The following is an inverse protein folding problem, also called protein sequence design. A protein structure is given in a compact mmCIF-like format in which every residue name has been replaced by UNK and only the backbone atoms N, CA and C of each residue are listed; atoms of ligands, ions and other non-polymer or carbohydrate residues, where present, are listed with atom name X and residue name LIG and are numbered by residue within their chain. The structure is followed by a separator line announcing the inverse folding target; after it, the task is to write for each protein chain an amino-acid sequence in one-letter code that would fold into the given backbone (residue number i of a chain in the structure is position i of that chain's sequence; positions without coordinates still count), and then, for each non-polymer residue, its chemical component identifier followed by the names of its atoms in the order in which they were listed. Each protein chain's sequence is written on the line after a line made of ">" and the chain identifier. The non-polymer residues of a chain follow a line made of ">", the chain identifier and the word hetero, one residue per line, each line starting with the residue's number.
data_IF_229670739119
#
_entry.id   IF_229670739119
#
_cell.length_a   1.000
_cell.length_b   1.000
_cell.length_c   1.000
_cell.angle_alpha   90.00
_cell.angle_beta   90.00
_cell.angle_gamma   90.00
#
_symmetry.space_group_name_H-M   'P 1'
#
loop_
_entity.id
_entity.type
_entity.pdbx_description
1 polymer ?
#
# COMPACT_ATOMS: atom_id res chain seq x y z
N UNK A 1 -22.23 -17.06 0.17
CA UNK A 1 -21.71 -16.90 -0.85
C UNK A 1 -20.33 -15.48 -0.06
N UNK A 2 -19.26 -16.06 -0.13
CA UNK A 2 -18.33 -14.88 -0.02
C UNK A 2 -18.20 -14.08 -1.13
N UNK A 3 -18.20 -12.78 -0.87
CA UNK A 3 -18.11 -11.39 -2.27
C UNK A 3 -16.74 -10.91 -1.88
N UNK A 4 -16.14 -10.10 -3.17
CA UNK A 4 -14.90 -9.55 -3.13
C UNK A 4 -14.88 -8.86 -1.91
N UNK A 5 -15.66 -7.62 -1.91
CA UNK A 5 -15.54 -7.14 -0.76
C UNK A 5 -15.02 -7.62 0.49
N UNK A 6 -15.64 -8.87 1.08
CA UNK A 6 -15.28 -9.77 2.19
C UNK A 6 -14.07 -10.11 2.22
N UNK A 7 -13.57 -10.65 1.20
CA UNK A 7 -12.36 -11.02 1.04
C UNK A 7 -11.36 -10.00 1.19
N UNK A 8 -11.67 -8.81 0.37
CA UNK A 8 -10.58 -7.76 1.10
C UNK A 8 -10.52 -7.05 1.93
N UNK A 9 -12.13 -7.21 3.20
CA UNK A 9 -12.05 -7.04 4.26
C UNK A 9 -11.14 -7.66 5.17
N UNK A 10 -11.35 -8.73 4.78
CA UNK A 10 -10.27 -9.70 5.31
C UNK A 10 -9.05 -9.73 5.67
N UNK A 11 -8.81 -9.34 4.34
CA UNK A 11 -7.30 -9.12 4.17
C UNK A 11 -6.58 -8.13 4.89
N UNK A 12 -7.59 -6.97 4.78
CA UNK A 12 -6.79 -5.46 6.00
C UNK A 12 -7.05 -5.74 7.32
N UNK A 13 -8.36 -6.79 7.49
CA UNK A 13 -8.56 -6.51 8.94
C UNK A 13 -7.44 -7.91 10.07
N UNK A 14 -6.89 -8.73 9.07
CA UNK A 14 -5.93 -9.51 9.50
C UNK A 14 -4.20 -8.71 9.23
N UNK A 15 -4.41 -8.23 8.05
CA UNK A 15 -2.35 -7.75 7.68
C UNK A 15 -2.28 -6.35 8.77
N UNK A 16 -3.43 -5.77 9.05
CA UNK A 16 -3.73 -4.10 9.82
C UNK A 16 -3.54 -4.59 11.69
N UNK A 17 -4.36 -6.11 11.96
CA UNK A 17 -3.77 -6.47 13.36
C UNK A 17 -2.29 -6.61 13.39
N UNK A 18 -1.46 -6.29 12.97
CA UNK A 18 0.08 -6.44 12.86
C UNK A 18 0.54 -5.28 12.86
N UNK A 19 0.97 -4.29 14.00
CA UNK A 19 1.25 -3.28 14.45
C UNK A 19 2.47 -2.76 13.80
N UNK A 20 3.26 -3.43 13.39
CA UNK A 20 4.78 -3.09 12.49
C UNK A 20 4.10 -3.00 11.13
N UNK A 21 2.82 -4.19 10.59
CA UNK A 21 2.38 -3.86 9.07
C UNK A 21 1.90 -2.59 8.91
N UNK A 22 1.10 -2.38 10.10
CA UNK A 22 0.03 -0.92 9.80
C UNK A 22 0.77 0.07 9.71
N UNK A 23 1.95 0.48 10.57
CA UNK A 23 2.75 1.26 10.97
C UNK A 23 3.32 1.55 9.30
N UNK A 24 3.66 0.47 8.58
CA UNK A 24 4.45 0.85 7.21
C UNK A 24 3.30 1.58 6.42
N UNK A 25 2.20 0.82 6.26
CA UNK A 25 1.01 1.69 5.84
C UNK A 25 1.22 2.77 5.71
N UNK A 26 0.78 3.35 7.70
CA UNK A 26 0.77 4.59 7.73
C UNK A 26 1.41 5.62 7.21
N UNK A 27 3.10 5.06 7.10
CA UNK A 27 3.84 5.77 6.89
C UNK A 27 4.14 6.40 5.00
N UNK A 28 4.19 5.26 4.21
CA UNK A 28 3.97 5.47 2.91
C UNK A 28 2.45 6.17 2.46
N UNK A 29 1.44 6.22 3.33
CA UNK A 29 0.54 7.31 2.86
C UNK A 29 0.67 8.84 3.47
N UNK A 30 1.16 8.40 4.42
CA UNK A 30 1.69 9.85 4.95
C UNK A 30 2.71 10.72 4.01
N UNK A 31 3.72 9.75 3.62
CA UNK A 31 4.77 9.91 2.78
C UNK A 31 4.40 10.56 1.43
N UNK A 32 3.26 9.17 1.21
CA UNK A 32 2.47 10.01 -0.29
C UNK A 32 1.94 11.70 -0.27
N UNK A 33 1.27 11.96 1.07
CA UNK A 33 0.15 13.04 1.33
C UNK A 33 1.08 14.00 1.40
N UNK A 34 2.65 14.22 1.88
CA UNK A 34 3.13 14.97 2.12
C UNK A 34 3.73 16.04 0.76
N UNK A 35 4.31 14.50 -0.24
CA UNK A 35 4.62 14.83 -1.91
C UNK A 35 3.78 15.10 -2.41
N UNK A 36 2.40 14.94 -2.31
CA UNK A 36 1.31 15.51 -3.43
C UNK A 36 1.43 17.14 -2.59
N UNK A 37 1.42 17.12 -1.03
CA UNK A 37 0.79 18.49 -0.79
C UNK A 37 2.07 19.52 -0.88
N UNK A 38 3.29 19.50 -0.75
CA UNK A 38 4.49 20.11 -0.44
C UNK A 38 5.03 20.36 -2.04
N UNK A 39 5.20 18.79 -2.46
CA UNK A 39 5.91 19.58 -4.13
C UNK A 39 4.78 18.72 -5.06
N UNK A 40 3.35 18.93 -5.27
CA UNK A 40 2.56 18.33 -6.52
C UNK A 40 3.38 16.97 -7.02
N UNK A 41 3.68 16.18 -6.03
CA UNK A 41 4.42 14.32 -6.48
C UNK A 41 3.20 13.51 -6.61
N UNK A 42 2.27 12.94 -7.21
CA UNK A 42 1.53 11.96 -7.21
C UNK A 42 2.37 10.32 -6.61
N UNK A 43 3.58 10.32 -7.11
CA UNK A 43 4.11 9.31 -7.12
C UNK A 43 5.18 8.48 -6.09
N UNK A 44 4.96 7.90 -5.10
CA UNK A 44 5.99 7.59 -4.43
C UNK A 44 6.61 6.30 -4.72
N UNK A 45 7.68 5.96 -4.70
CA UNK A 45 9.08 5.00 -4.94
C UNK A 45 9.24 4.17 -3.50
N UNK A 46 8.83 3.17 -3.53
CA UNK A 46 9.50 2.27 -1.83
C UNK A 46 9.79 1.29 -2.69
N UNK A 47 10.47 0.57 -2.06
CA UNK A 47 11.44 -1.05 -2.18
C UNK A 47 11.24 -1.73 -0.16
N UNK A 48 10.76 -2.94 -0.75
CA UNK A 48 10.67 -3.93 -0.15
C UNK A 48 10.97 -4.97 0.05
N UNK A 49 11.18 -6.35 0.78
CA UNK A 49 11.52 -7.69 0.45
C UNK A 49 10.30 -7.76 -0.45
N UNK A 50 10.71 -8.81 -1.10
CA UNK A 50 9.90 -9.36 -2.36
C UNK A 50 7.99 -9.72 -2.00
N UNK A 51 8.16 -10.56 -0.79
CA UNK A 51 6.77 -11.00 0.04
C UNK A 51 5.84 -9.74 0.72
N UNK A 52 7.01 -9.18 1.29
CA UNK A 52 6.39 -7.64 1.83
C UNK A 52 5.97 -6.90 1.17
N UNK A 53 6.34 -6.61 0.10
CA UNK A 53 6.11 -5.84 -0.74
C UNK A 53 4.55 -6.20 -1.57
N UNK A 54 4.22 -7.38 -1.99
CA UNK A 54 3.07 -7.94 -2.45
C UNK A 54 2.23 -7.80 -1.30
N UNK A 55 2.58 -8.27 -0.78
CA UNK A 55 0.91 -7.56 0.81
C UNK A 55 1.03 -6.37 0.80
N UNK A 56 1.74 -4.77 0.85
CA UNK A 56 1.85 -3.25 0.68
C UNK A 56 0.90 -3.39 -0.16
N UNK A 57 1.16 -3.71 -1.30
CA UNK A 57 1.17 -3.35 -2.77
C UNK A 57 -0.83 -4.01 -2.58
N UNK A 58 -0.95 -4.90 -2.22
CA UNK A 58 -2.24 -5.45 -2.11
C UNK A 58 -2.95 -4.79 -0.87
N UNK A 59 -2.29 -4.32 0.23
CA UNK A 59 -3.35 -3.61 0.80
C UNK A 59 -3.47 -2.01 0.42
N UNK A 60 -2.74 -1.51 -0.39
CA UNK A 60 -2.97 -0.39 -1.28
C UNK A 60 -3.76 -0.13 -1.95
N UNK A 61 -3.77 -1.22 -2.79
CA UNK A 61 -4.88 -1.27 -3.73
C UNK A 61 -6.24 -0.97 -3.47
N UNK A 62 -6.23 -1.94 -1.96
CA UNK A 62 -7.38 -2.08 -1.54
C UNK A 62 -7.99 -0.82 -0.63
N UNK A 63 -7.13 0.05 -0.65
CA UNK A 63 -7.45 1.12 -0.33
C UNK A 63 -7.51 2.68 -1.01
N UNK A 64 -7.66 2.48 -2.31
CA UNK A 64 -7.34 2.62 -3.33
C UNK A 64 -6.77 3.45 -4.20
N UNK A 65 -5.39 3.28 -3.96
CA UNK A 65 -4.16 3.72 -4.54
C UNK A 65 -4.15 2.49 -5.39
N UNK A 66 -3.22 3.07 -6.55
CA UNK A 66 -2.49 2.52 -7.63
C UNK A 66 -1.44 2.35 -7.79
N UNK A 67 -1.07 0.79 -7.85
CA UNK A 67 0.73 -0.05 -7.49
C UNK A 67 0.72 -0.78 -8.46
N UNK A 68 1.89 -0.06 -9.19
CA UNK A 68 2.81 -0.69 -9.83
C UNK A 68 3.48 -1.64 -9.28
N UNK A 69 4.23 -3.20 -9.38
CA UNK A 69 5.05 -3.73 -8.90
C UNK A 69 5.84 -4.01 -9.95
N UNK A 70 7.64 -3.61 -9.33
CA UNK A 70 8.41 -4.17 -9.90
C UNK A 70 9.24 -5.19 -9.65
N UNK A 71 10.42 -5.47 -10.35
CA UNK A 71 11.42 -6.25 -9.77
C UNK A 71 11.96 -6.13 -8.16
N UNK A 72 12.50 -7.06 -7.66
CA UNK A 72 12.97 -7.06 -6.44
C UNK A 72 12.39 -5.71 -5.39
N UNK A 73 10.83 -6.41 -5.20
CA UNK A 73 9.78 -5.51 -4.20
C UNK A 73 10.38 -3.86 -4.55
N UNK A 74 10.44 -3.67 -5.69
CA UNK A 74 10.07 -2.12 -5.84
C UNK A 74 8.59 -1.54 -6.38
N UNK A 75 7.56 -1.10 -5.49
CA UNK A 75 6.70 -0.56 -5.54
C UNK A 75 6.58 1.04 -6.19
N UNK A 76 5.88 1.33 -7.57
CA UNK A 76 5.37 2.73 -7.59
C UNK A 76 4.08 3.18 -7.26
N UNK A 77 4.07 3.56 -6.04
CA UNK A 77 2.93 3.77 -5.53
C UNK A 77 2.12 5.10 -5.94
N UNK A 78 0.99 5.43 -6.61
CA UNK A 78 0.35 6.83 -7.42
C UNK A 78 -1.34 6.84 -6.52
N UNK A 79 -1.58 8.36 -5.88
CA UNK A 79 -2.31 8.80 -5.39
C UNK A 79 -2.98 9.18 -6.59
N UNK A 80 -3.79 8.36 -7.40
CA UNK A 80 -5.05 8.66 -8.14
C UNK A 80 -6.24 7.38 -8.71
#
# INVERSE_FOLDING_TARGET
>A
MITCSEIKNAFLKKNMANEEFAKEIDDITERLYESVIDKSEFTLHVRYEVEKAKKIACALKILGFSVEEYRHGKLHIKAV
#
